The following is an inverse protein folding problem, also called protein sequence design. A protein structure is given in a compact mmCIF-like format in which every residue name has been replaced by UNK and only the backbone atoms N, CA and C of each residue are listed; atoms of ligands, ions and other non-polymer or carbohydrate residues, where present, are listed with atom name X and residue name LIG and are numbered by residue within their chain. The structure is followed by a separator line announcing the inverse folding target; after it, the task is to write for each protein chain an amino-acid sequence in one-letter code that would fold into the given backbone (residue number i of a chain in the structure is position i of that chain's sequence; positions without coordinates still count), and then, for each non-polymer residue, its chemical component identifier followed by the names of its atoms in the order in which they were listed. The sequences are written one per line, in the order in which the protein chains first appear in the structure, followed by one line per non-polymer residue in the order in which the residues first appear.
data_IF_506075439952
#
_entry.id   IF_506075439952
#
_cell.length_a   1.000
_cell.length_b   1.000
_cell.length_c   1.000
_cell.angle_alpha   90.00
_cell.angle_beta   90.00
_cell.angle_gamma   90.00
#
_symmetry.space_group_name_H-M   'P 1'
#
loop_
_entity.id
_entity.type
_entity.pdbx_description
1 polymer ?
#
# COMPACT_ATOMS: atom_id res chain seq x y z
N UNK A 1 -12.20 13.41 11.45
CA UNK A 1 -11.06 13.72 10.79
C UNK A 1 -9.87 13.63 10.65
N UNK A 2 -9.48 13.78 12.60
CA UNK A 2 -7.95 13.22 12.87
C UNK A 2 -7.67 12.39 13.19
N UNK A 3 -8.53 10.84 12.83
CA UNK A 3 -8.13 9.45 12.65
C UNK A 3 -7.07 9.40 11.76
N UNK A 4 -8.53 9.45 10.66
CA UNK A 4 -8.21 9.31 9.03
C UNK A 4 -7.21 9.66 8.44
N UNK A 5 -6.63 11.67 8.83
CA UNK A 5 -5.65 12.09 8.66
C UNK A 5 -4.25 11.71 9.31
N UNK A 6 -4.19 10.57 10.85
CA UNK A 6 -3.37 10.45 11.49
C UNK A 6 -2.75 9.18 10.68
N UNK A 7 -3.62 7.99 10.24
CA UNK A 7 -3.44 6.59 9.84
C UNK A 7 -3.26 6.85 8.55
N UNK A 8 -3.03 8.37 7.42
CA UNK A 8 -2.70 8.53 6.47
C UNK A 8 -1.25 9.37 6.63
N UNK A 9 -0.68 9.68 7.37
CA UNK A 9 0.78 9.64 7.58
C UNK A 9 1.70 8.55 7.89
N UNK A 10 0.91 7.64 8.69
CA UNK A 10 1.56 6.19 9.05
C UNK A 10 2.01 5.91 7.25
N UNK A 11 0.84 5.28 6.52
CA UNK A 11 1.14 5.16 5.45
C UNK A 11 1.86 5.77 4.23
N UNK A 12 2.39 6.85 4.25
CA UNK A 12 3.32 7.93 3.85
C UNK A 12 4.69 7.03 4.56
N UNK A 13 4.65 7.46 5.90
CA UNK A 13 6.17 7.15 6.40
C UNK A 13 6.37 6.16 6.21
N UNK A 14 5.51 4.87 6.21
CA UNK A 14 5.72 3.50 6.01
C UNK A 14 6.49 3.72 4.75
N UNK A 15 5.75 3.93 3.46
CA UNK A 15 5.96 3.82 1.86
C UNK A 15 7.25 4.80 1.60
N UNK A 16 7.69 5.33 2.16
CA UNK A 16 8.99 6.45 2.08
C UNK A 16 9.88 5.28 2.79
N UNK A 17 10.00 5.06 3.89
CA UNK A 17 10.88 3.78 4.03
C UNK A 17 10.97 3.09 2.99
N UNK A 18 9.86 2.22 2.78
CA UNK A 18 10.10 1.36 2.09
C UNK A 18 10.66 1.61 0.47
N UNK A 19 10.39 2.61 0.16
CA UNK A 19 11.11 3.22 -0.94
C UNK A 19 12.53 3.57 -0.80
N UNK A 20 13.02 3.44 0.48
CA UNK A 20 14.70 4.08 0.69
C UNK A 20 15.23 3.21 0.95
N UNK A 21 15.23 1.58 1.34
CA UNK A 21 15.45 -0.21 1.44
C UNK A 21 15.95 0.03 0.03
N UNK A 22 15.42 -0.77 -1.30
CA UNK A 22 16.45 -0.70 -2.42
C UNK A 22 17.31 -0.12 -2.70
N UNK A 23 17.78 1.65 -1.98
CA UNK A 23 18.43 2.42 -2.21
C UNK A 23 19.66 1.96 -1.12
N UNK A 24 18.99 1.30 -0.07
CA UNK A 24 20.54 1.23 0.74
C UNK A 24 21.05 0.19 0.43
N UNK A 25 20.37 -0.86 -0.03
CA UNK A 25 21.03 -1.83 -0.53
C UNK A 25 21.62 -1.97 -1.61
N UNK A 26 21.28 -0.96 -2.37
CA UNK A 26 22.18 -1.03 -3.64
C UNK A 26 23.56 -0.24 -3.51
N UNK A 27 23.36 0.38 -2.10
CA UNK A 27 24.52 1.27 -2.02
C UNK A 27 25.43 0.16 -1.23
N UNK A 28 25.18 -1.07 -1.02
CA UNK A 28 25.98 -1.98 -0.03
C UNK A 28 26.70 -3.07 -0.34
N UNK A 29 25.96 -2.98 -1.55
CA UNK A 29 26.07 -4.54 -2.53
C UNK A 29 26.44 -4.28 -4.23
N UNK A 30 27.29 -4.70 -4.60
CA UNK A 30 27.88 -4.57 -6.26
C UNK A 30 26.86 -4.65 -7.35
N UNK A 31 27.19 -3.81 -8.33
CA UNK A 31 26.48 -3.32 -9.63
C UNK A 31 25.60 -4.52 -10.55
N UNK A 32 25.44 -5.71 -10.28
CA UNK A 32 24.45 -6.90 -10.43
C UNK A 32 23.34 -6.42 -10.07
N UNK A 33 23.23 -5.93 -9.17
CA UNK A 33 21.64 -5.22 -8.52
C UNK A 33 20.85 -4.19 -9.21
N UNK A 34 21.44 -3.66 -9.93
CA UNK A 34 20.80 -2.79 -11.01
C UNK A 34 19.60 -3.39 -12.08
N UNK A 35 20.25 -4.14 -12.52
CA UNK A 35 18.75 -5.09 -12.91
C UNK A 35 17.47 -5.33 -12.76
N UNK A 36 17.78 -6.17 -11.76
CA UNK A 36 16.79 -6.15 -10.65
C UNK A 36 15.92 -5.11 -10.21
N UNK A 37 16.83 -3.61 -9.29
CA UNK A 37 16.09 -2.68 -9.11
C UNK A 37 15.21 -2.03 -10.06
N UNK A 38 15.29 -2.18 -11.28
CA UNK A 38 14.57 -1.05 -11.85
C UNK A 38 12.66 -1.86 -11.97
N UNK A 39 12.39 -3.18 -11.66
CA UNK A 39 11.62 -3.78 -11.75
C UNK A 39 10.76 -3.35 -10.30
N UNK A 40 11.57 -3.42 -9.64
CA UNK A 40 11.17 -2.93 -7.87
C UNK A 40 10.98 -1.14 -8.04
N UNK A 41 11.64 -0.65 -8.41
CA UNK A 41 11.73 0.28 -8.81
C UNK A 41 10.20 1.08 -9.77
N UNK A 42 9.86 0.64 -10.33
CA UNK A 42 8.25 0.63 -10.95
C UNK A 42 7.63 -0.08 -10.15
N UNK A 43 7.55 -1.18 -9.55
CA UNK A 43 6.69 -1.85 -8.55
C UNK A 43 6.02 -0.19 -7.16
N UNK A 44 7.16 0.26 -7.34
CA UNK A 44 7.55 1.04 -5.81
C UNK A 44 6.85 2.38 -6.25
N UNK A 45 7.19 2.80 -7.66
CA UNK A 45 6.43 4.05 -8.03
C UNK A 45 5.31 4.02 -8.16
N UNK A 46 4.73 2.81 -8.97
CA UNK A 46 3.46 2.54 -9.33
C UNK A 46 2.59 2.31 -7.92
N UNK A 47 2.85 1.30 -7.16
CA UNK A 47 2.59 1.57 -5.61
C UNK A 47 2.25 2.96 -4.73
N UNK A 48 3.14 3.70 -5.15
CA UNK A 48 3.25 5.08 -4.71
C UNK A 48 2.49 6.16 -5.23
N UNK A 49 1.97 5.88 -6.68
CA UNK A 49 1.31 6.81 -7.33
C UNK A 49 -0.42 5.89 -6.80
N UNK A 50 -0.13 4.64 -6.41
CA UNK A 50 -1.79 4.20 -6.67
C UNK A 50 -2.19 5.05 -5.23
N UNK A 51 -1.17 4.85 -3.73
CA UNK A 51 -1.56 4.94 -2.78
C UNK A 51 -1.90 6.86 -2.60
N UNK A 52 -1.02 7.73 -3.25
CA UNK A 52 -1.29 8.62 -3.61
C UNK A 52 -2.43 9.02 -4.16
N UNK A 53 -3.08 8.18 -5.24
CA UNK A 53 -4.54 8.82 -5.67
C UNK A 53 -5.79 7.72 -5.01
N UNK A 54 -4.85 6.85 -3.91
CA UNK A 54 -6.31 6.71 -3.01
C UNK A 54 -6.69 7.22 -1.52
N UNK A 55 -5.67 7.23 -1.41
CA UNK A 55 -5.34 8.80 -0.32
C UNK A 55 -6.50 10.28 -0.65
N UNK A 56 -6.45 10.76 -1.81
CA UNK A 56 -7.03 11.71 -2.67
C UNK A 56 -8.44 11.52 -2.44
N UNK A 57 -8.72 10.40 -2.86
CA UNK A 57 -10.37 9.86 -3.08
C UNK A 57 -10.87 9.89 -1.89
N UNK A 58 -10.17 9.18 -1.51
CA UNK A 58 -10.42 9.20 0.31
C UNK A 58 -10.70 10.46 1.00
N UNK A 59 -9.66 11.38 1.02
CA UNK A 59 -10.02 12.37 1.70
C UNK A 59 -10.96 13.52 1.17
N UNK A 60 -11.17 13.65 -0.44
CA UNK A 60 -11.82 14.04 -0.95
C UNK A 60 -13.25 13.38 -1.36
N UNK A 61 -13.31 11.92 -0.68
CA UNK A 61 -14.89 11.68 -0.36
C UNK A 61 -15.62 11.40 -1.44
N UNK A 62 -14.69 11.31 -2.74
CA UNK A 62 -15.23 11.32 -3.76
C UNK A 62 -16.06 10.44 -4.40
N UNK A 63 -17.63 10.16 -4.42
CA UNK A 63 -18.66 9.03 -4.03
C UNK A 63 -18.51 8.57 -5.76
N UNK A 64 -18.23 8.91 -6.68
CA UNK A 64 -17.97 8.52 -8.25
C UNK A 64 -17.36 7.38 -8.09
N UNK A 65 -15.80 7.92 -7.35
CA UNK A 65 -15.45 6.51 -7.41
C UNK A 65 -14.64 5.75 -6.15
N UNK A 66 -16.07 5.46 -5.61
CA UNK A 66 -15.74 4.95 -4.60
C UNK A 66 -15.79 3.30 -5.19
N UNK A 67 -16.19 2.92 -6.06
CA UNK A 67 -16.06 1.23 -6.95
C UNK A 67 -14.59 1.33 -7.32
N UNK A 68 -13.85 2.36 -8.14
CA UNK A 68 -12.80 2.29 -8.30
C UNK A 68 -11.76 2.28 -7.10
N UNK A 69 -11.97 2.90 -5.71
CA UNK A 69 -11.10 2.89 -4.38
C UNK A 69 -10.83 1.38 -4.54
N UNK A 70 -12.00 0.68 -4.36
CA UNK A 70 -12.10 -0.56 -4.04
C UNK A 70 -11.50 -1.28 -4.72
N UNK A 71 -11.36 -1.47 -6.36
CA UNK A 71 -10.55 -2.37 -7.12
C UNK A 71 -9.14 -1.92 -6.95
N UNK A 72 -8.63 -0.31 -6.69
CA UNK A 72 -7.18 0.37 -6.15
C UNK A 72 -6.98 -0.62 -4.98
N UNK A 73 -7.58 -0.50 -3.89
CA UNK A 73 -7.05 -1.03 -2.78
C UNK A 73 -6.89 -2.92 -3.13
N UNK A 74 -7.21 -3.70 -3.76
CA UNK A 74 -7.13 -4.67 -4.14
C UNK A 74 -5.96 -4.56 -5.09
N UNK A 75 -5.68 -4.25 -6.18
CA UNK A 75 -4.53 -4.18 -7.56
C UNK A 75 -3.24 -3.57 -6.18
N UNK A 76 -3.14 -2.88 -5.42
CA UNK A 76 -2.23 -2.53 -4.01
C UNK A 76 -1.29 -3.38 -3.47
N UNK A 77 -2.43 -4.35 -2.75
CA UNK A 77 -2.64 -5.21 -1.91
C UNK A 77 -1.98 -6.78 -2.59
N UNK A 78 -2.08 -6.52 -4.28
CA UNK A 78 -1.61 -7.92 -5.51
C UNK A 78 -0.37 -7.56 -5.52
N UNK A 79 0.07 -5.79 -5.73
CA UNK A 79 1.31 -5.15 -5.70
C UNK A 79 2.51 -5.79 -4.81
N UNK A 80 1.75 -5.53 -3.75
CA UNK A 80 2.80 -5.62 -2.37
C UNK A 80 3.18 -7.30 -2.08
N UNK A 81 2.05 -8.03 -2.77
CA UNK A 81 2.39 -9.52 -2.44
C UNK A 81 2.88 -9.83 -3.61
N UNK A 82 3.05 -9.59 -4.26
CA UNK A 82 4.00 -9.32 -5.84
C UNK A 82 5.41 -8.76 -5.37
N UNK A 83 5.64 -7.76 -4.67
CA UNK A 83 6.73 -7.59 -4.06
C UNK A 83 7.39 -8.32 -2.98
N UNK A 84 6.46 -8.89 -2.15
CA UNK A 84 6.98 -10.04 -1.35
C UNK A 84 7.80 -10.94 -2.04
N UNK A 85 7.14 -11.43 -2.92
CA UNK A 85 7.35 -12.41 -4.21
C UNK A 85 8.73 -12.79 -4.12
N UNK A 86 8.84 -11.66 -5.18
CA UNK A 86 10.40 -11.18 -5.50
C UNK A 86 11.28 -11.24 -4.63
N UNK A 87 10.84 -11.14 -3.37
CA UNK A 87 11.89 -10.30 -2.78
C UNK A 87 12.57 -11.12 -1.55
N UNK A 88 11.91 -12.70 -1.69
CA UNK A 88 11.86 -13.69 -1.17
C UNK A 88 13.39 -14.39 -0.55
N UNK A 89 14.69 -13.81 -1.73
CA UNK A 89 15.82 -14.26 -1.81
C UNK A 89 16.63 -13.27 -0.52
N UNK A 90 15.83 -12.30 -0.27
CA UNK A 90 16.26 -11.32 0.69
C UNK A 90 15.93 -11.89 2.53
N UNK A 91 14.79 -12.88 2.94
CA UNK A 91 14.78 -13.64 3.60
C UNK A 91 15.51 -13.44 4.65
N UNK A 92 16.34 -14.01 4.14
CA UNK A 92 17.53 -14.54 5.11
C UNK A 92 18.42 -13.29 5.47
N UNK A 93 18.43 -12.36 5.58
CA UNK A 93 18.80 -11.31 6.10
C UNK A 93 17.85 -10.83 7.20
N UNK A 94 18.35 -9.98 8.31
CA UNK A 94 17.55 -9.59 9.23
C UNK A 94 17.03 -8.19 8.40
N UNK A 95 17.62 -7.15 7.73
CA UNK A 95 17.08 -6.13 6.50
C UNK A 95 15.95 -6.66 6.03
N UNK A 96 16.06 -7.74 5.36
CA UNK A 96 14.90 -8.60 4.42
C UNK A 96 13.48 -8.76 5.66
N UNK A 97 14.11 -9.52 6.71
CA UNK A 97 12.56 -10.13 7.28
C UNK A 97 12.17 -8.68 7.94
N UNK A 98 12.47 -7.68 8.39
CA UNK A 98 11.83 -6.58 8.92
C UNK A 98 11.24 -5.61 7.83
N UNK A 99 11.61 -5.92 6.68
CA UNK A 99 10.91 -5.36 5.00
C UNK A 99 9.94 -6.31 4.96
N UNK A 100 10.02 -7.51 5.16
CA UNK A 100 8.87 -8.47 4.80
C UNK A 100 7.42 -7.81 5.72
N UNK A 101 7.67 -7.97 7.51
CA UNK A 101 7.22 -7.57 8.03
C UNK A 101 6.69 -6.91 7.80
N UNK A 102 6.78 -5.31 7.41
CA UNK A 102 6.62 -4.42 7.02
C UNK A 102 5.67 -4.50 5.63
N UNK A 103 6.12 -4.92 5.01
CA UNK A 103 5.13 -5.23 3.83
C UNK A 103 3.78 -6.25 3.87
N UNK A 104 4.23 -6.83 4.96
CA UNK A 104 2.68 -7.49 5.52
C UNK A 104 1.59 -6.86 6.12
N UNK A 105 2.40 -5.90 7.35
CA UNK A 105 1.24 -4.76 7.95
C UNK A 105 0.94 -4.20 6.66
N UNK A 106 1.54 -3.46 5.79
CA UNK A 106 1.01 -2.63 4.92
C UNK A 106 -0.83 -3.23 4.06
N UNK A 107 0.06 -4.69 3.35
CA UNK A 107 -1.12 -5.54 3.31
C UNK A 107 -2.38 -6.01 4.12
N UNK A 108 -2.21 -6.05 5.45
CA UNK A 108 -3.17 -6.05 5.96
C UNK A 108 -3.96 -4.93 7.00
N UNK A 109 -3.59 -3.52 6.56
CA UNK A 109 -3.81 -1.99 6.63
C UNK A 109 -4.58 -2.47 5.76
N UNK A 110 -4.30 -2.54 4.26
CA UNK A 110 -5.29 -2.45 3.07
C UNK A 110 -6.83 -3.16 3.17
N UNK A 111 -6.41 -4.24 3.55
CA UNK A 111 -7.31 -5.21 3.68
C UNK A 111 -8.31 -4.85 4.48
N UNK A 112 -8.26 -4.02 5.93
CA UNK A 112 -8.85 -3.67 6.64
C UNK A 112 -9.59 -2.50 6.34
N UNK A 113 -8.85 -1.36 5.62
CA UNK A 113 -9.48 -0.51 5.23
C UNK A 113 -10.62 -0.64 3.73
N UNK A 114 -10.32 -1.66 2.80
CA UNK A 114 -11.11 -2.45 2.45
C UNK A 114 -12.56 -2.74 3.14
N UNK A 115 -12.62 -3.35 4.48
CA UNK A 115 -13.37 -3.68 4.98
C UNK A 115 -14.04 -3.35 5.72
N UNK A 116 -13.28 -1.70 5.97
CA UNK A 116 -14.18 -0.64 6.67
C UNK A 116 -14.89 0.04 5.68
N UNK A 117 -14.58 0.18 4.08
CA UNK A 117 -15.38 0.91 2.97
C UNK A 117 -16.37 0.07 2.90
N UNK A 118 -16.29 -1.13 3.23
CA UNK A 118 -17.34 -2.15 2.35
C UNK A 118 -18.86 -1.89 3.78
N UNK A 119 -17.78 -1.49 4.99
CA UNK A 119 -19.28 -1.78 6.31
C UNK A 119 -20.45 -0.58 5.87
N UNK A 120 -21.01 -0.28 6.90
CA UNK A 120 -22.06 0.71 6.75
C UNK A 120 -21.48 1.79 7.14
N UNK A 121 -20.95 1.93 8.00
CA UNK A 121 -19.91 3.34 8.45
C UNK A 121 -18.93 4.31 7.70
N UNK A 122 -18.50 3.07 6.47
CA UNK A 122 -17.84 3.24 5.40
C UNK A 122 -18.55 3.68 4.31
N UNK A 123 -19.10 3.21 3.88
CA UNK A 123 -20.46 3.64 2.91
C UNK A 123 -20.75 4.63 3.18
N UNK A 124 -21.99 5.44 4.37
CA UNK A 124 -21.79 6.00 5.01
C UNK A 124 -21.25 7.59 5.27
N UNK A 125 -19.97 7.06 5.32
CA UNK A 125 -18.67 8.36 5.11
C UNK A 125 -18.64 8.82 3.63
N UNK A 126 -18.83 8.14 2.68
CA UNK A 126 -18.71 8.52 1.44
C UNK A 126 -20.66 9.13 1.09
N UNK A 127 -20.80 8.72 2.05
CA UNK A 127 -22.48 9.16 1.45
C UNK A 127 -23.23 8.48 0.77
N UNK A 128 -23.36 7.27 0.47
CA UNK A 128 -23.44 6.25 -0.67
C UNK A 128 -25.03 5.57 0.60
N UNK A 129 -25.70 4.67 -0.17
CA UNK A 129 -26.48 3.77 0.77
C UNK A 129 -26.25 2.81 1.22
N UNK A 130 -26.34 2.75 2.56
CA UNK A 130 -26.29 1.72 3.60
C UNK A 130 -27.15 0.35 2.51
N UNK A 131 -26.26 -0.97 2.34
CA UNK A 131 -26.76 -2.27 1.94
C UNK A 131 -28.04 -2.68 3.23
N UNK A 132 -29.22 -2.46 2.67
CA UNK A 132 -29.86 -3.37 3.67
C UNK A 132 -30.16 -4.45 3.16
N UNK A 133 -29.00 -5.43 4.11
CA UNK A 133 -29.13 -7.34 4.19
C UNK A 133 -30.80 -7.38 4.26
N UNK A 134 -31.02 -7.41 2.88
CA UNK A 134 -32.20 -8.50 3.36
C UNK A 134 -31.69 -9.77 3.03
#
# INVERSE_FOLDING_TARGET
MKFIAKVNWVLILTWALLLFHPYVLAWAQDTDVIKSSSYYLWIDVVSLGGFAMLQLIILAKIKSLYGFTLVLLYTLALLQGMRIMLSIDTLLTLTGVLFFLLELLVIFYLIGVRGYLRSDKGRTAFGLPVESHQ
#
